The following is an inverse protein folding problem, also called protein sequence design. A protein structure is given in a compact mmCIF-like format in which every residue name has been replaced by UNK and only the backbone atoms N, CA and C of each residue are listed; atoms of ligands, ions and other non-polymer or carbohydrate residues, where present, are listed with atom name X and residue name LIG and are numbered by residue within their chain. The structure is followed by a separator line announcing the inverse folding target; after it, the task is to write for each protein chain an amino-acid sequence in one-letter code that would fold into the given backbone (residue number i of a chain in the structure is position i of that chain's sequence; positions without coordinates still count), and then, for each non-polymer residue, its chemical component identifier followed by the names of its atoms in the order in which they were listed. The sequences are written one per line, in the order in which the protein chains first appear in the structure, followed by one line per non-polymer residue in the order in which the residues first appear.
data_IF_586416131798
#
_entry.id   IF_586416131798
#
_cell.length_a   1.000
_cell.length_b   1.000
_cell.length_c   1.000
_cell.angle_alpha   90.00
_cell.angle_beta   90.00
_cell.angle_gamma   90.00
#
_symmetry.space_group_name_H-M   'P 1'
#
loop_
_entity.id
_entity.type
_entity.pdbx_description
1 polymer ?
#
# COMPACT_ATOMS: atom_id res chain seq x y z
N UNK A 1 7.85 -21.72 1.36
CA UNK A 1 7.56 -20.84 0.70
C UNK A 1 7.56 -19.60 1.59
N UNK A 2 8.26 -18.32 0.62
CA UNK A 2 8.52 -17.13 1.35
C UNK A 2 7.61 -15.81 1.63
N UNK A 3 7.37 -15.83 3.02
CA UNK A 3 6.51 -14.67 3.59
C UNK A 3 6.82 -13.23 3.72
N UNK A 4 6.38 -12.20 3.20
CA UNK A 4 6.66 -10.95 2.80
C UNK A 4 5.56 -10.08 3.95
N UNK A 5 6.16 -8.82 4.45
CA UNK A 5 5.68 -8.29 5.28
C UNK A 5 5.98 -7.07 4.58
N UNK A 6 5.05 -6.39 4.14
CA UNK A 6 5.29 -4.84 3.74
C UNK A 6 5.01 -3.75 4.30
N UNK A 7 6.02 -3.17 3.83
CA UNK A 7 6.49 -1.69 4.73
C UNK A 7 5.36 -0.52 4.21
N UNK A 8 5.30 -0.02 5.15
CA UNK A 8 4.53 1.90 4.26
C UNK A 8 5.12 2.13 3.84
N UNK A 9 6.27 2.56 3.30
CA UNK A 9 6.70 2.88 2.13
C UNK A 9 7.19 2.04 0.75
N UNK A 10 6.85 1.08 1.23
CA UNK A 10 6.65 0.19 -0.12
C UNK A 10 5.10 0.05 -0.51
N UNK A 11 4.33 0.02 0.32
CA UNK A 11 2.45 0.33 -0.04
C UNK A 11 2.59 2.15 -0.70
N UNK A 12 3.36 2.98 -0.25
CA UNK A 12 3.09 4.12 -0.99
C UNK A 12 3.89 4.08 -1.98
N UNK A 13 4.48 3.31 -2.39
CA UNK A 13 5.70 3.50 -3.61
C UNK A 13 4.26 2.99 -4.78
N UNK A 14 4.57 1.89 -4.02
CA UNK A 14 2.64 0.76 -5.24
C UNK A 14 1.97 1.98 -5.55
N UNK A 15 1.04 2.34 -4.38
CA UNK A 15 0.18 3.23 -4.67
C UNK A 15 0.08 4.71 -5.90
N UNK A 16 1.74 5.40 -5.70
CA UNK A 16 2.05 5.94 -6.67
C UNK A 16 2.75 5.46 -8.35
N UNK A 17 2.61 4.27 -8.31
CA UNK A 17 2.71 3.55 -9.45
C UNK A 17 4.09 3.48 -9.58
N UNK A 18 4.97 3.80 -8.44
CA UNK A 18 6.52 3.56 -8.98
C UNK A 18 7.50 2.27 -8.71
N UNK A 19 8.78 2.32 -9.29
CA UNK A 19 8.88 0.62 -9.46
C UNK A 19 8.69 -0.25 -9.91
N UNK A 20 7.62 -0.70 -10.63
CA UNK A 20 7.18 -1.48 -10.91
C UNK A 20 7.04 -2.65 -10.11
N UNK A 21 6.16 -2.41 -8.94
CA UNK A 21 6.09 -3.29 -7.41
C UNK A 21 4.70 -4.25 -7.97
N UNK A 22 3.58 -3.89 -8.93
CA UNK A 22 3.06 -4.62 -8.91
C UNK A 22 3.79 -5.51 -9.61
N UNK A 23 4.71 -5.35 -10.52
CA UNK A 23 5.58 -7.45 -11.42
C UNK A 23 5.95 -8.02 -10.28
N UNK A 24 6.52 -7.26 -9.17
CA UNK A 24 7.35 -7.89 -8.15
C UNK A 24 6.49 -8.64 -7.31
N UNK A 25 5.26 -8.04 -6.89
CA UNK A 25 4.45 -8.66 -6.55
C UNK A 25 3.67 -10.09 -6.85
N UNK A 26 3.64 -9.61 -8.35
CA UNK A 26 3.13 -11.00 -9.14
C UNK A 26 4.31 -12.33 -9.25
N UNK A 27 5.70 -11.74 -9.06
CA UNK A 27 6.39 -12.87 -8.35
C UNK A 27 6.83 -13.21 -7.69
N UNK A 28 6.20 -12.47 -6.37
CA UNK A 28 6.18 -12.89 -5.16
C UNK A 28 5.03 -13.67 -4.58
N UNK A 29 4.07 -13.36 -5.55
CA UNK A 29 2.87 -14.22 -5.37
C UNK A 29 2.15 -13.80 -3.97
N UNK A 30 0.98 -12.97 -4.82
CA UNK A 30 0.41 -11.31 -3.64
C UNK A 30 -0.34 -11.98 -2.85
N UNK A 31 -0.92 -13.69 -2.97
CA UNK A 31 -1.56 -14.43 -1.43
C UNK A 31 -0.24 -14.53 -0.37
N UNK A 32 1.24 -14.21 -0.44
CA UNK A 32 2.46 -14.42 0.38
C UNK A 32 2.84 -13.26 1.29
N UNK A 33 2.02 -11.98 0.19
CA UNK A 33 2.53 -10.44 0.83
C UNK A 33 1.83 -9.79 2.04
N UNK A 34 2.21 -9.77 3.40
CA UNK A 34 0.84 -9.23 3.90
C UNK A 34 1.34 -7.50 4.42
N UNK A 35 0.20 -7.18 4.91
CA UNK A 35 0.69 -6.09 5.44
C UNK A 35 -0.28 -5.47 6.93
N UNK A 36 0.78 -5.06 8.17
CA UNK A 36 0.30 -5.23 9.39
C UNK A 36 -0.51 -4.39 9.58
N UNK A 37 -1.29 -4.16 10.30
CA UNK A 37 -2.93 -3.06 11.27
C UNK A 37 -1.83 -1.86 10.91
N UNK A 38 -0.72 -1.92 11.68
CA UNK A 38 0.06 -0.84 12.09
C UNK A 38 0.06 -0.29 10.56
N UNK A 39 0.57 -0.44 9.55
CA UNK A 39 0.97 -0.35 8.24
C UNK A 39 -0.54 0.47 7.65
N UNK A 40 -1.64 -0.31 8.01
CA UNK A 40 -2.80 0.44 7.74
C UNK A 40 -3.26 1.44 8.27
N UNK A 41 -3.00 1.73 9.50
CA UNK A 41 -3.12 2.99 10.20
C UNK A 41 -1.98 4.39 9.72
N UNK A 42 -1.01 3.86 9.79
CA UNK A 42 -0.04 4.72 8.78
C UNK A 42 -0.42 5.41 7.24
N UNK A 43 -1.10 4.59 6.59
CA UNK A 43 -1.39 4.92 5.18
C UNK A 43 -3.00 5.38 5.47
N UNK A 44 -4.14 4.88 6.26
CA UNK A 44 -4.74 6.11 6.55
C UNK A 44 -4.74 7.25 6.93
N UNK A 45 -3.98 7.86 7.87
CA UNK A 45 -3.37 8.90 8.42
C UNK A 45 -2.78 9.67 7.21
N UNK A 46 -1.88 8.84 6.88
CA UNK A 46 -1.15 9.95 5.62
C UNK A 46 -1.91 10.45 4.44
N UNK A 47 -3.07 9.51 4.42
CA UNK A 47 -4.30 9.90 3.08
C UNK A 47 -5.29 10.92 3.59
N UNK A 48 -5.24 10.85 5.14
CA UNK A 48 -6.10 11.96 5.70
C UNK A 48 -5.37 13.15 5.85
N UNK A 49 -4.34 13.17 5.83
CA UNK A 49 -3.62 14.54 6.22
C UNK A 49 -2.53 15.08 4.86
N UNK A 50 -2.94 14.63 3.99
CA UNK A 50 -2.72 14.74 2.60
C UNK A 50 -3.23 15.75 2.19
N UNK A 51 -2.57 16.90 1.05
CA UNK A 51 -3.13 18.35 0.98
C UNK A 51 -3.92 17.97 -0.17
N UNK A 52 -4.22 16.77 -0.89
CA UNK A 52 -5.13 16.74 -1.99
C UNK A 52 -6.15 15.70 -1.17
N UNK A 53 -7.04 16.56 -0.36
CA UNK A 53 -8.47 15.94 -0.12
C UNK A 53 -9.63 15.56 -0.99
N UNK A 54 -9.27 15.94 -1.83
CA UNK A 54 -10.01 15.84 -2.93
C UNK A 54 -9.79 14.83 -4.43
N UNK A 55 -9.34 13.56 -3.91
CA UNK A 55 -10.36 12.09 -5.50
C UNK A 55 -10.05 10.89 -4.69
N UNK A 56 -10.52 10.71 -3.58
CA UNK A 56 -11.29 9.69 -3.33
C UNK A 56 -13.04 9.66 -3.00
N UNK A 57 -13.53 9.98 -3.99
CA UNK A 57 -14.94 9.96 -3.80
C UNK A 57 -15.57 8.78 -3.23
N UNK A 58 -16.10 9.07 -1.76
CA UNK A 58 -16.70 8.17 -1.33
C UNK A 58 -17.09 7.17 -1.69
N UNK A 59 -15.82 6.19 -0.78
CA UNK A 59 -15.90 5.30 -0.50
C UNK A 59 -14.38 4.90 0.52
N UNK A 60 -14.44 5.10 1.39
CA UNK A 60 -13.51 4.79 2.11
C UNK A 60 -13.68 3.43 2.75
N UNK A 61 -13.26 2.52 2.34
CA UNK A 61 -13.34 0.67 2.69
C UNK A 61 -14.62 0.73 2.22
#
# INVERSE_FOLDING_TARGET
MKKYLLDTNICIYFLKGQFELDKRFEKAEVENCFVSEITVAELKFGAENSEKKEKLGGKAF
#
